data_IF_878475326970
#
_entry.id   IF_878475326970
#
_cell.length_a   1.000
_cell.length_b   1.000
_cell.length_c   1.000
_cell.angle_alpha   90.00
_cell.angle_beta   90.00
_cell.angle_gamma   90.00
#
_symmetry.space_group_name_H-M   'P 1'
#
loop_
_entity.id
_entity.type
_entity.pdbx_description
1 polymer ?
#
# COMPACT_ATOMS: atom_id res chain seq x y z
N UNK A 1 -10.34 -16.76 -7.29
CA UNK A 1 -8.58 -16.47 -7.07
C UNK A 1 -7.85 -16.44 -6.24
N UNK A 2 -7.67 -17.18 -5.17
CA UNK A 2 -6.93 -17.34 -4.17
C UNK A 2 -5.87 -16.23 -4.36
N UNK A 3 -4.91 -16.12 -5.53
CA UNK A 3 -3.83 -14.93 -5.08
C UNK A 3 -4.48 -13.69 -5.49
N UNK A 4 -5.08 -13.34 -6.03
CA UNK A 4 -5.50 -12.29 -6.11
C UNK A 4 -6.11 -11.57 -4.59
N UNK A 5 -7.06 -12.26 -3.96
CA UNK A 5 -7.56 -11.94 -2.14
C UNK A 5 -5.80 -11.57 -1.51
N UNK A 6 -5.10 -12.49 -1.73
CA UNK A 6 -3.63 -11.92 -1.02
C UNK A 6 -2.92 -11.30 -1.46
N UNK A 7 -2.95 -10.82 -2.84
CA UNK A 7 -1.94 -9.49 -3.48
C UNK A 7 -2.61 -8.52 -2.85
N UNK A 8 -4.58 -8.24 -2.81
CA UNK A 8 -4.82 -6.92 -2.29
C UNK A 8 -5.01 -7.01 -0.59
N UNK A 9 -4.97 -7.96 0.01
CA UNK A 9 -4.40 -8.19 1.49
C UNK A 9 -2.72 -7.89 1.77
N UNK A 10 -1.94 -7.99 0.97
CA UNK A 10 -0.76 -7.84 0.71
C UNK A 10 -0.58 -6.48 1.12
N UNK A 11 -1.10 -5.93 -0.33
CA UNK A 11 -0.76 -4.22 -0.73
C UNK A 11 -1.72 -3.28 0.11
N UNK A 12 -2.72 -3.86 1.34
CA UNK A 12 -3.16 -3.14 2.05
C UNK A 12 -2.09 -3.29 3.03
N UNK A 13 -1.85 -4.48 3.57
CA UNK A 13 -0.74 -4.30 5.03
C UNK A 13 0.78 -3.55 4.52
N UNK A 14 0.87 -3.83 3.26
CA UNK A 14 1.94 -2.60 2.44
C UNK A 14 1.53 -0.98 2.76
N UNK A 15 0.21 -0.21 2.47
CA UNK A 15 -0.25 1.04 3.09
C UNK A 15 -0.64 1.21 4.14
N UNK A 16 -0.95 0.08 5.12
CA UNK A 16 -1.15 0.15 6.52
C UNK A 16 0.42 0.58 7.22
N UNK A 17 1.24 -0.49 6.95
CA UNK A 17 2.29 -0.29 7.67
C UNK A 17 3.31 0.65 7.01
N UNK A 18 3.52 1.16 6.04
CA UNK A 18 4.25 2.10 5.03
C UNK A 18 3.74 3.33 5.46
N UNK A 19 2.29 3.31 4.94
CA UNK A 19 1.51 4.77 4.90
C UNK A 19 1.28 5.48 5.91
N UNK A 20 0.93 4.74 6.86
CA UNK A 20 0.37 4.42 8.58
C UNK A 20 1.88 5.31 9.56
N UNK A 21 3.11 5.16 9.18
CA UNK A 21 3.99 5.24 9.46
C UNK A 21 4.72 6.51 9.54
N UNK A 22 4.82 6.73 7.99
CA UNK A 22 4.96 8.09 7.09
C UNK A 22 3.96 9.22 7.27
N UNK A 23 2.41 8.84 7.88
CA UNK A 23 1.57 9.50 8.29
C UNK A 23 1.91 10.16 9.74
N UNK A 24 2.10 9.44 11.06
CA UNK A 24 2.63 9.13 12.24
C UNK A 24 3.60 10.12 12.72
N UNK A 25 4.98 9.60 11.67
CA UNK A 25 5.87 10.39 11.63
C UNK A 25 5.86 11.78 11.20
N UNK A 26 5.13 12.09 9.72
CA UNK A 26 5.06 13.17 9.66
C UNK A 26 4.69 14.74 10.53
N UNK A 27 3.16 13.96 10.92
CA UNK A 27 2.29 14.49 11.78
C UNK A 27 3.02 14.92 13.66
N UNK A 28 4.22 13.95 13.91
CA UNK A 28 4.49 13.85 15.07
C UNK A 28 5.75 14.81 15.23
N UNK A 29 6.52 14.30 14.39
CA UNK A 29 8.08 15.00 14.20
C UNK A 29 8.32 15.84 13.03
N UNK A 30 7.63 15.71 12.18
CA UNK A 30 7.36 16.77 10.93
C UNK A 30 8.57 16.76 10.08
N UNK A 31 9.11 14.96 9.93
CA UNK A 31 10.04 14.33 9.54
C UNK A 31 9.88 13.47 8.50
N UNK A 32 10.20 14.04 6.77
CA UNK A 32 9.54 13.40 5.51
C UNK A 32 10.20 12.09 5.37
N UNK A 33 9.73 10.64 5.73
CA UNK A 33 10.47 9.67 5.72
C UNK A 33 9.97 8.91 4.12
N UNK A 34 11.28 9.72 3.06
CA UNK A 34 10.77 9.11 1.45
C UNK A 34 10.94 7.95 1.26
N UNK A 35 11.64 6.86 2.38
CA UNK A 35 11.47 5.41 2.03
C UNK A 35 10.48 5.09 2.49
N UNK A 36 9.52 5.54 3.58
CA UNK A 36 8.29 4.90 3.44
C UNK A 36 7.60 5.99 2.92
N UNK A 37 7.25 6.93 1.90
CA UNK A 37 5.84 7.31 1.64
C UNK A 37 6.23 6.56 -0.20
N UNK A 38 7.66 6.32 -0.63
CA UNK A 38 8.02 4.96 -1.69
C UNK A 38 7.28 3.51 -0.91
N UNK A 39 8.09 2.91 -0.10
CA UNK A 39 6.88 1.77 0.04
C UNK A 39 5.26 2.04 0.23
N UNK A 40 4.91 3.11 0.84
CA UNK A 40 3.68 3.71 0.31
C UNK A 40 2.93 3.44 -0.47
N UNK A 41 3.67 4.42 -1.82
CA UNK A 41 3.45 4.31 -3.18
C UNK A 41 3.18 2.81 -3.96
N UNK A 42 4.10 2.02 -3.59
CA UNK A 42 4.03 0.42 -4.33
C UNK A 42 3.30 0.32 -3.63
N UNK A 43 2.64 -0.04 -2.36
CA UNK A 43 1.36 -0.52 -1.84
C UNK A 43 0.44 -0.23 -2.30
N UNK A 44 0.27 1.56 -3.02
CA UNK A 44 -1.06 2.05 -4.13
C UNK A 44 -0.81 1.40 -4.91
N UNK A 45 0.18 1.50 -6.07
CA UNK A 45 0.16 0.76 -7.31
C UNK A 45 -0.01 -0.70 -7.12
N UNK A 46 0.40 -1.57 -6.63
CA UNK A 46 0.14 -3.56 -6.17
C UNK A 46 -1.70 -2.38 -5.85
N UNK A 47 -1.94 -2.25 -5.23
CA UNK A 47 -3.57 -2.16 -4.78
C UNK A 47 -4.33 -1.93 -6.32
N UNK A 48 -4.31 -1.19 -6.53
CA UNK A 48 -4.82 -0.70 -8.12
C UNK A 48 -4.55 -1.88 -9.21
N UNK A 49 -3.20 -2.09 -8.82
CA UNK A 49 -3.32 -3.72 -9.84
C UNK A 49 -3.95 -4.52 -10.20
N UNK A 50 -4.07 -4.63 -8.51
CA UNK A 50 -4.76 -6.17 -8.02
C UNK A 50 -6.66 -5.97 -7.94
N UNK A 51 -7.06 -4.90 -7.99
CA UNK A 51 -8.52 -4.39 -8.29
C UNK A 51 -8.83 -4.56 -9.56
N UNK A 52 -7.99 -4.03 -10.53
CA UNK A 52 -8.03 -3.98 -12.27
C UNK A 52 -7.82 -5.58 -12.34
N UNK A 53 -7.36 -6.54 -11.85
CA UNK A 53 -6.78 -7.75 -12.07
C UNK A 53 -8.34 -8.66 -11.96
N UNK A 54 -8.63 -7.76 -10.24
CA UNK A 54 -9.81 -8.71 -9.75
C UNK A 54 -11.19 -8.10 -11.56
N UNK A 55 -11.17 -6.82 -11.90
CA UNK A 55 -12.61 -6.69 -12.47
C UNK A 55 -12.28 -7.19 -13.46
N UNK A 56 -11.18 -7.80 -14.32
CA UNK A 56 -10.82 -8.29 -15.40
C UNK A 56 -10.73 -9.86 -15.35
N UNK A 57 -10.86 -10.31 -14.35
CA UNK A 57 -10.55 -11.73 -14.34
C UNK A 57 -11.85 -12.12 -13.27
N UNK A 58 -13.28 -11.75 -13.49
CA UNK A 58 -14.03 -11.61 -12.76
C UNK A 58 -15.26 -12.86 -13.69
#
# INVERSE_FOLDING_TARGET
>A
MKINLFLIQFATSLLVIFGGTFIFRYFRTGELLLFQLIGASVGVVLLIASLIWRKLNK
#
